data_IF_013387756120
#
_entry.id   IF_013387756120
#
_cell.length_a   1.000
_cell.length_b   1.000
_cell.length_c   1.000
_cell.angle_alpha   90.00
_cell.angle_beta   90.00
_cell.angle_gamma   90.00
#
_symmetry.space_group_name_H-M   'P 1'
#
loop_
_entity.id
_entity.type
_entity.pdbx_description
1 polymer ?
#
# COMPACT_ATOMS: atom_id res chain seq x y z
N UNK A 1 14.87 6.40 25.59
CA UNK A 1 15.27 6.74 24.78
C UNK A 1 15.81 7.72 24.09
N UNK A 2 16.61 7.99 23.58
CA UNK A 2 17.71 9.02 23.69
C UNK A 2 17.62 9.50 21.91
N UNK A 3 16.59 10.63 21.24
CA UNK A 3 16.38 11.48 20.52
C UNK A 3 17.54 11.89 19.84
N UNK A 4 18.42 12.04 20.07
CA UNK A 4 19.98 12.29 19.75
C UNK A 4 21.07 12.04 21.12
N UNK A 5 21.93 11.33 20.06
CA UNK A 5 23.15 10.85 21.11
C UNK A 5 24.55 11.54 20.57
N UNK A 6 24.96 12.58 21.47
CA UNK A 6 25.42 13.41 20.65
C UNK A 6 26.80 13.11 21.02
N UNK A 7 27.34 11.74 22.10
CA UNK A 7 28.53 11.58 22.50
C UNK A 7 28.66 10.36 21.48
N UNK A 8 28.29 9.82 20.07
CA UNK A 8 28.55 9.01 19.35
C UNK A 8 28.40 9.21 18.04
N UNK A 9 29.43 9.71 16.99
CA UNK A 9 28.90 9.49 15.73
C UNK A 9 28.66 8.35 15.12
N UNK A 10 27.60 8.50 14.61
CA UNK A 10 27.11 6.72 13.62
C UNK A 10 28.58 6.58 12.64
N UNK A 11 29.23 5.28 12.73
CA UNK A 11 30.09 4.66 12.24
C UNK A 11 30.02 4.39 10.82
N UNK A 12 28.71 3.38 11.03
CA UNK A 12 27.88 2.72 9.93
C UNK A 12 26.42 2.54 10.19
N UNK A 13 25.56 3.75 9.41
CA UNK A 13 23.91 3.65 9.51
C UNK A 13 23.52 2.14 9.38
N UNK A 14 22.72 1.97 10.31
CA UNK A 14 21.63 0.76 10.21
C UNK A 14 20.29 1.57 9.87
N UNK A 15 19.59 0.63 9.01
CA UNK A 15 18.33 1.50 8.76
C UNK A 15 17.39 1.26 9.92
N UNK A 16 17.40 -0.04 10.66
CA UNK A 16 17.07 -0.51 11.84
C UNK A 16 17.86 -0.87 13.29
N UNK A 17 17.22 -0.47 14.74
CA UNK A 17 18.31 -0.87 15.83
C UNK A 17 19.36 -0.75 15.47
N UNK A 18 20.09 0.31 15.10
CA UNK A 18 21.40 1.48 15.35
C UNK A 18 21.26 2.33 16.02
N UNK A 19 22.24 3.47 15.87
CA UNK A 19 22.35 4.51 16.66
C UNK A 19 21.59 5.31 15.77
N UNK A 20 20.89 6.23 16.63
CA UNK A 20 20.01 7.40 15.63
C UNK A 20 21.22 8.50 15.15
N UNK A 21 21.07 8.41 13.78
CA UNK A 21 21.70 9.97 13.13
C UNK A 21 21.33 10.95 13.32
N UNK A 22 22.19 12.05 13.59
CA UNK A 22 21.58 12.99 14.33
C UNK A 22 20.98 14.24 13.49
N UNK A 23 21.78 13.97 12.21
CA UNK A 23 21.75 15.02 11.41
C UNK A 23 21.12 14.19 9.95
N UNK A 24 20.74 15.46 8.85
CA UNK A 24 20.78 14.54 7.54
C UNK A 24 21.75 14.78 6.84
N UNK A 25 22.89 14.17 6.74
CA UNK A 25 24.28 14.21 5.79
C UNK A 25 23.94 14.32 3.91
N UNK A 26 23.13 15.46 3.46
CA UNK A 26 23.44 15.43 1.83
C UNK A 26 24.58 14.77 1.32
N UNK A 27 25.59 14.85 1.26
CA UNK A 27 27.18 14.52 0.91
C UNK A 27 27.27 13.35 1.50
N UNK A 28 26.56 12.73 2.49
CA UNK A 28 26.98 11.05 2.82
C UNK A 28 26.16 10.51 2.90
N UNK A 29 25.13 10.39 2.20
CA UNK A 29 23.92 9.20 2.20
C UNK A 29 24.35 8.25 2.08
N UNK A 30 24.07 7.25 2.71
CA UNK A 30 24.55 5.54 3.17
C UNK A 30 23.73 4.70 1.80
N UNK A 31 22.46 5.13 1.76
CA UNK A 31 21.35 4.33 0.59
C UNK A 31 20.79 5.32 -0.26
N UNK A 32 21.42 5.75 -1.42
CA UNK A 32 21.12 6.87 -2.48
C UNK A 32 19.75 6.06 -2.98
N UNK A 33 19.24 4.95 -2.53
CA UNK A 33 17.64 4.74 -3.37
C UNK A 33 16.84 5.14 -2.53
N UNK A 34 17.20 5.49 -0.88
CA UNK A 34 16.07 6.05 0.31
C UNK A 34 16.22 7.16 -0.47
N UNK A 35 17.26 8.12 -0.85
CA UNK A 35 17.00 9.21 -1.55
C UNK A 35 16.24 9.98 -2.80
N UNK A 36 16.57 8.68 -3.79
CA UNK A 36 15.63 9.12 -4.79
C UNK A 36 14.32 8.59 -4.68
N UNK A 37 14.08 7.51 -3.82
CA UNK A 37 12.78 7.13 -3.62
C UNK A 37 11.89 8.28 -2.74
N UNK A 38 12.64 8.91 -1.92
CA UNK A 38 11.99 10.54 -1.38
C UNK A 38 11.93 11.49 -2.00
N UNK A 39 12.55 11.68 -3.34
CA UNK A 39 12.56 12.56 -4.56
C UNK A 39 11.48 12.24 -5.25
N UNK A 40 11.16 10.82 -5.37
CA UNK A 40 9.61 10.46 -6.46
C UNK A 40 8.42 11.07 -5.79
N UNK A 41 8.69 10.41 -4.17
CA UNK A 41 7.12 11.03 -3.37
C UNK A 41 7.02 12.51 -3.38
N UNK A 42 8.58 13.00 -3.03
CA UNK A 42 8.13 14.47 -3.01
C UNK A 42 7.81 14.89 -4.15
N UNK A 43 8.04 14.56 -5.55
CA UNK A 43 7.43 14.90 -6.85
C UNK A 43 6.46 14.62 -6.89
N UNK A 44 5.71 13.50 -6.19
CA UNK A 44 4.12 12.98 -6.73
C UNK A 44 3.20 13.37 -5.91
N UNK A 45 3.70 14.08 -4.92
CA UNK A 45 2.69 14.97 -3.70
C UNK A 45 1.67 15.45 -4.34
N UNK A 46 -0.19 15.38 -4.06
CA UNK A 46 -1.00 15.53 -4.27
C UNK A 46 -2.28 15.92 -3.11
N UNK A 47 -3.05 16.80 -3.35
CA UNK A 47 -4.22 16.55 -2.19
C UNK A 47 -5.45 16.13 -2.33
N UNK A 48 -6.43 15.49 -1.31
CA UNK A 48 -7.88 14.78 -1.64
C UNK A 48 -8.57 16.17 -2.27
N UNK A 49 -8.13 17.34 -2.26
CA UNK A 49 -9.45 18.25 -2.90
C UNK A 49 -9.10 18.27 -4.21
N UNK A 50 -8.11 17.71 -4.99
CA UNK A 50 -7.64 18.17 -6.35
C UNK A 50 -8.65 17.19 -7.17
N UNK A 51 -9.54 16.23 -6.50
CA UNK A 51 -10.02 15.58 -7.18
C UNK A 51 -11.56 16.09 -7.21
N UNK A 52 -12.54 16.41 -8.59
CA UNK A 52 -13.75 16.23 -8.49
C UNK A 52 -14.37 14.98 -8.58
N UNK A 53 -15.21 15.34 -7.51
CA UNK A 53 -16.88 14.08 -7.36
C UNK A 53 -18.11 14.15 -8.06
N UNK A 54 -17.95 15.54 -8.65
CA UNK A 54 -19.87 15.84 -9.23
C UNK A 54 -20.07 14.76 -10.04
N UNK A 55 -19.64 14.32 -11.05
CA UNK A 55 -20.06 13.46 -11.71
C UNK A 55 -20.68 12.16 -10.87
N UNK A 56 -19.20 11.50 -10.13
CA UNK A 56 -20.01 10.34 -9.47
C UNK A 56 -21.21 10.44 -8.01
N UNK A 57 -21.40 12.06 -7.82
CA UNK A 57 -22.82 12.10 -6.89
C UNK A 57 -23.53 12.19 -7.84
N UNK A 58 -23.82 12.34 -9.35
CA UNK A 58 -25.11 12.46 -9.77
C UNK A 58 -25.23 10.86 -10.11
N UNK A 59 -24.18 9.95 -10.73
CA UNK A 59 -24.35 8.59 -11.66
C UNK A 59 -23.96 7.55 -10.52
N UNK A 60 -23.48 7.78 -9.05
CA UNK A 60 -23.54 6.19 -8.39
C UNK A 60 -24.98 5.60 -8.56
N UNK A 61 -26.08 6.34 -8.36
CA UNK A 61 -27.15 5.22 -7.86
C UNK A 61 -27.75 4.64 -8.88
N UNK A 62 -26.49 4.90 -10.32
CA UNK A 62 -27.13 4.14 -11.82
C UNK A 62 -26.52 2.82 -11.85
N UNK A 63 -25.69 2.26 -10.97
CA UNK A 63 -24.69 1.21 -10.56
C UNK A 63 -25.91 0.51 -10.86
N UNK A 64 -25.99 -0.94 -11.06
CA UNK A 64 -26.42 -1.94 -10.14
C UNK A 64 -25.96 -2.35 -8.47
N UNK A 65 -26.93 -2.51 -7.98
CA UNK A 65 -26.62 -3.01 -6.83
C UNK A 65 -26.09 -3.68 -6.19
N UNK A 66 -25.20 -4.92 -6.95
CA UNK A 66 -24.19 -5.62 -6.58
C UNK A 66 -22.46 -4.74 -6.95
N UNK A 67 -23.04 -3.66 -7.85
CA UNK A 67 -21.73 -2.90 -7.96
C UNK A 67 -21.62 -2.19 -6.37
N UNK A 68 -22.63 -1.36 -6.66
CA UNK A 68 -22.88 -0.45 -5.29
C UNK A 68 -21.69 -1.14 -4.26
N UNK A 69 -22.80 -2.47 -3.99
CA UNK A 69 -21.83 -3.10 -2.82
C UNK A 69 -20.36 -3.48 -2.53
N UNK A 70 -19.83 -4.25 -4.38
CA UNK A 70 -18.46 -4.48 -3.96
C UNK A 70 -17.90 -3.17 -4.16
N UNK A 71 -17.99 -1.85 -4.46
CA UNK A 71 -17.50 -0.43 -4.20
C UNK A 71 -17.57 -0.31 -2.78
N UNK A 72 -18.44 -0.16 -2.13
CA UNK A 72 -18.87 0.65 -0.84
C UNK A 72 -17.86 -0.62 0.20
N UNK A 73 -18.12 -1.88 -0.09
CA UNK A 73 -17.10 -3.14 0.95
C UNK A 73 -15.62 -2.69 0.89
N UNK A 74 -15.07 -1.88 -0.96
CA UNK A 74 -13.62 -2.09 -0.87
C UNK A 74 -13.39 -1.12 -0.69
N UNK A 75 -13.97 0.19 -0.84
CA UNK A 75 -13.11 1.29 -0.31
C UNK A 75 -13.13 1.71 1.24
N UNK A 76 -14.13 1.06 1.82
CA UNK A 76 -14.70 1.20 3.50
C UNK A 76 -13.16 0.28 4.01
N UNK A 77 -12.37 -1.17 3.15
CA UNK A 77 -11.21 -1.71 3.80
C UNK A 77 -10.18 -0.67 2.95
N UNK A 78 -10.15 -0.16 2.34
CA UNK A 78 -8.86 0.82 1.49
C UNK A 78 -8.57 1.57 2.34
N UNK A 79 -10.16 2.59 2.81
CA UNK A 79 -9.73 3.91 3.91
C UNK A 79 -9.11 3.67 5.23
N UNK A 80 -9.65 1.88 6.25
CA UNK A 80 -9.29 1.46 6.92
C UNK A 80 -7.78 1.10 7.33
N UNK A 81 -7.56 0.55 5.62
CA UNK A 81 -5.65 -0.07 5.79
C UNK A 81 -5.05 1.04 5.78
N UNK A 82 -5.30 2.13 4.73
CA UNK A 82 -4.31 2.98 5.13
C UNK A 82 -4.21 4.04 5.96
N UNK A 83 -5.47 4.08 6.82
CA UNK A 83 -5.29 4.73 8.18
C UNK A 83 -4.59 3.78 9.01
N UNK A 84 -4.41 3.13 9.06
CA UNK A 84 -3.63 2.01 9.85
C UNK A 84 -2.23 1.81 9.46
N UNK A 85 -1.80 1.50 8.17
CA UNK A 85 -0.38 1.73 7.99
C UNK A 85 0.22 3.14 8.17
N UNK A 86 -0.45 4.23 7.85
CA UNK A 86 -0.14 5.46 8.31
C UNK A 86 0.07 5.83 10.00
N UNK A 87 -0.50 5.22 10.64
CA UNK A 87 -0.26 4.69 12.00
C UNK A 87 0.68 4.20 12.41
N UNK A 88 0.79 2.69 11.64
CA UNK A 88 1.50 2.15 11.92
C UNK A 88 3.22 2.73 11.76
N UNK A 89 3.49 2.96 10.68
CA UNK A 89 4.56 4.17 10.07
C UNK A 89 4.98 5.06 11.18
N UNK A 90 3.78 5.82 11.43
CA UNK A 90 4.11 7.08 12.50
C UNK A 90 4.30 6.60 13.48
N UNK A 91 4.06 5.72 14.50
CA UNK A 91 3.66 5.11 16.10
C UNK A 91 5.04 4.16 16.15
N UNK A 92 5.01 3.39 15.58
CA UNK A 92 5.88 1.82 15.52
C UNK A 92 7.21 2.14 14.90
N UNK A 93 6.85 1.96 13.22
CA UNK A 93 8.30 2.04 12.52
C UNK A 93 9.23 3.55 12.86
N UNK A 94 9.17 4.28 13.20
CA UNK A 94 10.12 5.44 13.16
C UNK A 94 10.78 5.64 14.44
N UNK A 95 9.84 4.84 15.09
CA UNK A 95 10.62 4.14 16.81
C UNK A 95 11.97 3.67 16.69
N UNK A 96 11.56 2.93 15.01
CA UNK A 96 13.06 1.60 15.12
C UNK A 96 14.09 1.73 13.87
N UNK A 97 13.47 2.95 13.06
CA UNK A 97 14.20 3.76 12.07
C UNK A 97 15.37 4.34 12.93
N UNK A 98 16.62 4.23 12.47
CA UNK A 98 17.71 4.39 13.02
C UNK A 98 18.42 5.44 11.72
N UNK A 99 18.67 4.83 10.46
CA UNK A 99 18.78 5.62 9.11
C UNK A 99 18.23 7.16 9.09
N UNK A 100 18.59 7.97 9.17
CA UNK A 100 18.31 9.34 9.11
C UNK A 100 17.32 9.49 7.58
N UNK A 101 17.86 8.71 6.20
CA UNK A 101 17.41 9.06 5.09
C UNK A 101 16.22 8.44 4.95
N UNK A 102 16.59 7.23 5.53
CA UNK A 102 15.21 5.83 6.00
C UNK A 102 14.27 6.47 6.94
N UNK A 103 14.23 7.12 7.84
CA UNK A 103 13.45 7.86 8.38
C UNK A 103 12.55 8.92 7.85
N UNK A 104 12.91 9.75 7.24
CA UNK A 104 12.44 11.23 6.23
C UNK A 104 11.66 10.01 5.34
N UNK A 105 11.89 9.55 4.90
CA UNK A 105 11.07 8.24 3.48
C UNK A 105 9.84 7.69 4.41
N UNK A 106 10.09 7.10 5.65
CA UNK A 106 9.17 6.57 6.18
C UNK A 106 8.01 7.48 6.55
N UNK A 107 8.52 8.60 6.98
CA UNK A 107 7.76 9.65 7.30
C UNK A 107 7.19 10.56 6.21
N UNK A 108 7.43 10.13 4.76
CA UNK A 108 6.86 10.99 3.54
C UNK A 108 5.44 9.75 3.24
N UNK A 109 6.39 8.55 3.47
CA UNK A 109 5.15 7.66 3.03
C UNK A 109 4.07 7.24 4.08
N UNK A 110 3.81 7.72 5.26
CA UNK A 110 2.93 7.77 6.36
C UNK A 110 2.23 9.42 6.17
N UNK A 111 2.50 10.45 5.44
CA UNK A 111 1.77 11.38 5.28
C UNK A 111 0.82 10.98 4.21
N UNK A 112 1.55 10.44 2.84
CA UNK A 112 0.91 9.57 1.70
C UNK A 112 -0.18 9.20 2.28
N UNK A 113 0.08 8.01 2.82
CA UNK A 113 -1.04 7.12 3.48
C UNK A 113 -2.19 8.31 4.14
N UNK A 114 -1.76 8.88 4.94
CA UNK A 114 -3.16 9.82 5.55
C UNK A 114 -3.50 10.68 4.73
N UNK A 115 -2.95 11.10 3.07
CA UNK A 115 -3.57 11.79 2.16
C UNK A 115 -4.76 10.78 1.17
N UNK A 116 -3.90 9.08 1.45
CA UNK A 116 -5.01 8.02 0.72
C UNK A 116 -6.25 8.04 1.55
N UNK A 117 -6.13 7.86 2.72
CA UNK A 117 -7.31 7.44 3.72
C UNK A 117 -8.09 8.83 3.40
N UNK A 118 -7.55 9.91 3.48
CA UNK A 118 -8.44 11.21 3.88
C UNK A 118 -8.94 11.65 2.37
N UNK A 119 -8.58 11.13 1.52
CA UNK A 119 -9.01 11.10 0.15
C UNK A 119 -10.18 10.40 -0.72
N UNK A 120 -10.09 9.21 0.28
CA UNK A 120 -11.29 8.32 0.74
C UNK A 120 -12.71 8.74 1.11
N UNK A 121 -12.15 9.31 1.78
CA UNK A 121 -13.40 9.63 3.16
C UNK A 121 -13.99 11.18 2.26
N UNK A 122 -13.17 11.77 1.82
CA UNK A 122 -13.51 13.32 1.46
C UNK A 122 -14.54 12.53 -0.02
N UNK A 123 -13.97 11.74 -0.64
CA UNK A 123 -14.68 11.40 -1.62
C UNK A 123 -16.22 10.66 -1.43
N UNK A 124 -16.00 10.02 -0.55
CA UNK A 124 -17.39 9.37 -0.02
C UNK A 124 -18.75 11.01 0.66
N UNK A 125 -18.07 11.39 1.18
CA UNK A 125 -18.26 12.75 1.86
C UNK A 125 -18.94 13.52 0.41
N UNK A 126 -17.93 13.88 -0.02
CA UNK A 126 -18.85 14.54 -1.67
C UNK A 126 -20.04 13.68 -2.48
N UNK A 127 -19.87 12.11 -2.27
CA UNK A 127 -20.88 11.78 -3.20
C UNK A 127 -21.87 11.36 -2.34
N UNK A 128 -21.86 10.60 -0.92
CA UNK A 128 -22.81 10.35 -0.45
C UNK A 128 -23.42 11.64 0.74
N UNK A 129 -22.62 12.79 1.21
CA UNK A 129 -23.11 13.28 2.40
C UNK A 129 -23.03 12.59 3.38
N UNK A 130 -24.33 12.76 4.56
CA UNK A 130 -24.25 11.99 5.82
C UNK A 130 -24.14 10.56 5.65
N UNK A 131 -24.07 9.91 4.51
CA UNK A 131 -24.41 8.50 4.73
C UNK A 131 -23.15 7.96 4.47
N UNK A 132 -22.08 8.89 4.19
CA UNK A 132 -20.63 8.17 4.16
C UNK A 132 -20.19 7.32 5.31
N UNK A 133 -20.63 7.80 6.46
CA UNK A 133 -20.56 7.14 8.09
C UNK A 133 -20.93 5.74 7.61
N UNK A 134 -21.92 5.58 6.78
CA UNK A 134 -22.84 3.90 6.94
C UNK A 134 -21.36 3.19 6.40
N UNK A 135 -21.15 3.54 4.82
CA UNK A 135 -20.02 2.76 4.37
C UNK A 135 -18.99 2.80 5.05
N UNK A 136 -18.31 4.22 5.64
CA UNK A 136 -17.17 3.65 6.85
C UNK A 136 -16.89 2.74 7.93
N UNK A 137 -18.59 2.39 7.96
CA UNK A 137 -19.00 1.69 9.87
C UNK A 137 -19.16 0.19 8.51
N UNK A 138 -19.13 0.16 7.49
CA UNK A 138 -18.40 -1.17 7.26
C UNK A 138 -17.73 -2.23 7.52
N UNK A 139 -16.61 -1.53 7.77
CA UNK A 139 -15.10 -2.00 8.52
C UNK A 139 -15.72 -2.34 10.11
N UNK A 140 -16.61 -2.36 10.70
CA UNK A 140 -17.04 -2.79 11.96
C UNK A 140 -18.30 -3.33 12.12
N UNK A 141 -19.23 -3.63 11.15
CA UNK A 141 -20.65 -4.13 10.96
C UNK A 141 -20.26 -5.14 9.54
N UNK A 142 -19.42 -5.27 9.19
CA UNK A 142 -19.11 -6.69 8.24
C UNK A 142 -17.78 -7.56 9.13
N UNK A 143 -18.13 -9.08 9.02
CA UNK A 143 -17.31 -9.47 9.84
C UNK A 143 -15.95 -10.17 8.70
N UNK A 144 -16.20 -10.06 7.02
CA UNK A 144 -15.53 -10.10 6.63
C UNK A 144 -14.27 -9.27 6.22
N UNK A 145 -14.90 -7.95 6.48
CA UNK A 145 -13.97 -6.76 6.83
C UNK A 145 -12.88 -7.12 7.52
N UNK A 146 -13.55 -7.12 8.83
CA UNK A 146 -12.92 -7.31 9.84
C UNK A 146 -11.84 -8.18 9.64
N UNK A 147 -12.15 -9.54 9.58
CA UNK A 147 -11.46 -10.43 9.87
C UNK A 147 -10.23 -10.83 8.66
N UNK A 148 -10.15 -9.86 7.33
CA UNK A 148 -9.15 -9.17 6.34
C UNK A 148 -8.24 -8.76 6.80
N UNK A 149 -8.68 -8.31 7.65
CA UNK A 149 -7.54 -7.17 8.85
C UNK A 149 -6.67 -7.34 9.91
N UNK A 150 -7.37 -8.50 10.70
CA UNK A 150 -6.59 -8.83 11.56
C UNK A 150 -5.51 -9.08 11.54
N UNK A 151 -5.13 -9.62 10.33
CA UNK A 151 -3.14 -10.01 10.35
C UNK A 151 -2.11 -8.84 10.31
N UNK A 152 -3.01 -7.79 9.49
CA UNK A 152 -2.04 -6.90 9.48
C UNK A 152 -2.07 -6.05 10.80
N UNK A 153 -2.83 -5.72 11.32
CA UNK A 153 -3.05 -5.63 12.91
C UNK A 153 -2.09 -5.96 14.01
N UNK A 154 -2.26 -7.43 14.04
CA UNK A 154 -1.24 -8.76 14.47
C UNK A 154 0.03 -7.82 14.29
N UNK A 155 0.28 -8.34 13.05
CA UNK A 155 1.44 -7.90 12.69
C UNK A 155 2.31 -6.60 13.42
N UNK A 156 1.84 -5.44 12.96
CA UNK A 156 2.09 -3.97 13.25
C UNK A 156 1.86 -4.36 15.46
N UNK A 157 1.23 -4.84 15.79
CA UNK A 157 0.93 -5.22 17.69
C UNK A 157 2.39 -5.95 17.76
N UNK A 158 2.81 -7.17 17.37
CA UNK A 158 3.28 -7.74 17.48
C UNK A 158 4.89 -6.74 17.54
N UNK A 159 5.03 -6.04 16.86
CA UNK A 159 6.37 -5.24 16.44
C UNK A 159 6.51 -3.98 17.70
N UNK A 160 4.98 -3.34 18.16
CA UNK A 160 5.12 -2.39 19.08
C UNK A 160 5.46 -2.99 20.39
N UNK A 161 4.97 -4.46 20.72
CA UNK A 161 5.01 -5.27 22.02
C UNK A 161 6.77 -5.35 21.99
N UNK A 162 7.34 -5.82 20.80
CA UNK A 162 8.75 -6.33 20.94
C UNK A 162 9.88 -5.74 21.07
N UNK A 163 9.10 -4.18 20.35
CA UNK A 163 9.91 -3.16 20.36
C UNK A 163 9.81 -2.06 21.28
N UNK A 164 9.25 -2.50 22.07
CA UNK A 164 8.33 -1.55 23.66
C UNK A 164 10.16 -1.76 23.89
N UNK A 165 10.73 -0.42 24.84
CA UNK A 165 11.95 0.02 25.45
C UNK A 165 11.52 -0.40 26.49
N UNK A 166 10.48 -1.13 27.73
CA UNK A 166 10.13 -1.60 28.57
C UNK A 166 10.12 -3.12 28.72
N UNK A 167 10.45 -3.51 27.25
CA UNK A 167 10.54 -5.56 26.93
C UNK A 167 11.76 -5.69 27.16
N UNK A 168 12.71 -5.80 28.53
CA UNK A 168 14.04 -5.98 28.48
C UNK A 168 14.59 -7.19 27.56
N UNK A 169 13.56 -8.17 27.88
CA UNK A 169 13.63 -9.99 28.20
C UNK A 169 13.62 -10.45 26.59
N UNK A 170 13.47 -9.34 25.64
CA UNK A 170 13.19 -10.11 24.10
C UNK A 170 14.77 -9.82 23.26
N UNK A 171 14.76 -11.11 22.73
CA UNK A 171 15.87 -11.46 21.91
C UNK A 171 16.09 -10.31 20.85
N UNK A 172 17.41 -9.98 21.06
CA UNK A 172 17.59 -9.59 19.18
C UNK A 172 16.84 -9.84 18.26
N UNK A 173 16.64 -11.47 18.17
CA UNK A 173 16.57 -11.84 17.05
C UNK A 173 14.87 -12.10 17.21
N UNK A 174 14.38 -12.49 18.08
CA UNK A 174 12.53 -11.86 17.65
C UNK A 174 12.48 -10.95 17.04
N UNK A 175 12.79 -9.48 17.47
CA UNK A 175 12.97 -7.96 17.51
C UNK A 175 13.07 -7.99 16.11
N UNK A 176 14.14 -8.83 15.06
CA UNK A 176 14.50 -9.06 13.65
C UNK A 176 13.56 -9.91 12.94
N UNK A 177 12.66 -10.73 13.37
CA UNK A 177 12.04 -11.61 12.72
C UNK A 177 10.82 -10.79 12.92
N UNK A 178 10.25 -10.18 14.21
CA UNK A 178 8.93 -9.83 13.97
C UNK A 178 9.27 -8.61 12.77
N UNK A 179 9.88 -7.58 13.13
CA UNK A 179 10.26 -6.57 11.57
C UNK A 179 10.14 -6.68 10.65
N UNK A 180 10.60 -8.16 10.28
CA UNK A 180 10.84 -8.81 9.01
C UNK A 180 9.33 -9.08 8.52
N UNK A 181 8.74 -9.39 9.54
CA UNK A 181 7.06 -10.43 9.18
C UNK A 181 6.25 -9.04 8.82
N UNK A 182 6.77 -8.03 9.61
CA UNK A 182 5.77 -6.36 9.57
C UNK A 182 6.01 -5.80 7.82
N UNK A 183 7.45 -6.03 7.53
CA UNK A 183 7.96 -5.40 6.40
C UNK A 183 7.55 -6.74 5.28
N UNK A 184 7.21 -7.43 5.43
CA UNK A 184 6.61 -8.35 4.90
C UNK A 184 5.41 -8.10 4.56
N UNK A 185 4.50 -8.33 5.49
CA UNK A 185 3.25 -8.25 5.41
C UNK A 185 2.71 -6.31 4.68
N UNK A 186 3.42 -5.29 5.14
CA UNK A 186 3.03 -4.09 4.19
C UNK A 186 3.67 -4.43 2.71
N UNK A 187 4.27 -4.91 2.90
CA UNK A 187 4.87 -5.18 0.85
C UNK A 187 4.29 -5.97 0.45
N UNK A 188 3.22 -7.14 0.96
CA UNK A 188 2.23 -7.83 0.09
C UNK A 188 1.51 -7.12 0.10
N UNK A 189 0.91 -6.30 1.59
CA UNK A 189 -0.55 -5.51 1.71
C UNK A 189 -0.29 -4.26 0.06
N UNK A 190 0.61 -3.40 -0.01
CA UNK A 190 0.66 -2.61 -0.96
C UNK A 190 1.33 -3.06 -2.67
N UNK A 191 1.24 -4.44 -2.25
CA UNK A 191 1.86 -4.87 -4.03
C UNK A 191 0.46 -5.88 -4.57
N UNK A 192 0.02 -6.56 -3.32
CA UNK A 192 -1.09 -7.55 -4.01
C UNK A 192 -2.61 -7.07 -3.62
N UNK A 193 -2.63 -7.14 -2.77
CA UNK A 193 -4.47 -6.64 -1.91
C UNK A 193 -4.25 -5.60 -2.25
N UNK A 194 -3.94 -4.31 -2.66
CA UNK A 194 -4.51 -2.76 -2.86
C UNK A 194 -4.45 -2.62 -4.71
N UNK A 195 -3.33 -3.76 -5.31
CA UNK A 195 -3.74 -3.84 -6.99
C UNK A 195 -4.91 -4.17 -6.93
N UNK A 196 -5.08 -5.24 -6.22
CA UNK A 196 -6.79 -5.76 -6.78
C UNK A 196 -7.69 -5.34 -6.03
N UNK A 197 -7.83 -4.51 -5.31
CA UNK A 197 -8.61 -3.36 -4.75
C UNK A 197 -9.22 -2.32 -5.45
N UNK A 198 -7.73 -1.94 -6.32
CA UNK A 198 -7.88 -0.80 -7.09
C UNK A 198 -8.15 -1.60 -8.60
N UNK A 199 -7.60 -2.44 -8.85
CA UNK A 199 -8.60 -3.62 -9.88
C UNK A 199 -10.34 -3.22 -9.88
N UNK A 200 -10.55 -3.53 -9.04
CA UNK A 200 -12.07 -3.37 -8.44
C UNK A 200 -12.32 -2.20 -9.24
N UNK A 201 -12.36 -1.35 -8.29
CA UNK A 201 -12.56 0.43 -8.70
C UNK A 201 -12.91 0.51 -10.23
N UNK A 202 -11.30 0.42 -10.73
CA UNK A 202 -11.32 0.33 -12.29
C UNK A 202 -12.22 -0.13 -13.05
N UNK A 203 -12.65 -1.03 -12.83
CA UNK A 203 -13.20 -2.20 -13.17
C UNK A 203 -14.90 -1.75 -13.66
N UNK A 204 -15.11 -1.43 -12.15
CA UNK A 204 -16.60 -0.75 -11.63
C UNK A 204 -16.57 0.63 -12.93
N UNK A 205 -15.80 1.05 -12.77
CA UNK A 205 -15.73 2.44 -13.87
C UNK A 205 -15.95 2.78 -14.76
N UNK A 206 -15.11 1.50 -15.51
CA UNK A 206 -14.75 0.97 -16.95
C UNK A 206 -16.04 0.56 -17.52
N UNK A 207 -16.31 -0.47 -16.71
CA UNK A 207 -17.77 -1.24 -17.29
C UNK A 207 -19.11 -0.12 -17.17
N UNK A 208 -19.40 0.57 -16.05
CA UNK A 208 -20.72 1.63 -16.40
C UNK A 208 -20.18 3.05 -16.62
N UNK A 209 -19.98 3.29 -18.00
CA UNK A 209 -19.82 4.26 -18.22
C UNK A 209 -19.13 5.35 -17.56
N UNK A 210 -18.09 5.42 -16.71
CA UNK A 210 -17.15 6.06 -15.85
C UNK A 210 -17.94 7.10 -14.56
N UNK A 211 -19.10 5.46 -14.40
CA UNK A 211 -20.22 6.54 -13.16
C UNK A 211 -19.09 6.64 -11.71
N UNK A 212 -18.11 6.15 -11.26
CA UNK A 212 -17.28 6.80 -10.54
C UNK A 212 -15.90 7.10 -10.92
N UNK A 213 -15.64 8.12 -11.92
CA UNK A 213 -14.96 8.92 -12.35
C UNK A 213 -13.63 9.41 -11.40
N UNK A 214 -14.81 10.14 -10.23
CA UNK A 214 -13.67 11.07 -9.49
C UNK A 214 -12.72 9.70 -8.40
N UNK A 215 -13.13 8.65 -8.36
CA UNK A 215 -12.99 7.66 -7.39
C UNK A 215 -11.91 7.21 -8.31
N UNK A 216 -12.18 6.71 -9.58
CA UNK A 216 -11.09 5.91 -10.22
C UNK A 216 -9.80 6.93 -10.41
N UNK A 217 -9.92 8.13 -10.43
CA UNK A 217 -8.68 9.33 -10.49
C UNK A 217 -8.26 9.56 -9.14
N UNK A 218 -8.72 9.19 -8.36
CA UNK A 218 -8.37 9.31 -6.60
C UNK A 218 -7.02 7.53 -6.42
N UNK A 219 -7.77 6.73 -7.07
CA UNK A 219 -7.27 5.38 -7.00
C UNK A 219 -6.34 5.38 -8.00
N UNK A 220 -5.82 6.04 -8.97
CA UNK A 220 -4.91 6.22 -10.13
C UNK A 220 -3.83 6.88 -9.59
N UNK A 221 -3.93 7.96 -8.35
CA UNK A 221 -2.93 8.62 -7.73
C UNK A 221 -2.39 7.76 -6.55
N UNK A 222 -3.43 7.09 -6.20
CA UNK A 222 -2.51 6.36 -4.79
C UNK A 222 -1.91 4.94 -5.52
N UNK A 223 -2.44 4.56 -6.22
CA UNK A 223 -1.51 3.57 -7.05
C UNK A 223 -0.39 3.83 -7.95
N UNK A 224 -0.28 5.16 -8.01
CA UNK A 224 1.08 5.88 -8.24
C UNK A 224 2.15 5.89 -7.74
N UNK A 225 1.43 6.05 -6.12
CA UNK A 225 2.50 6.38 -5.36
C UNK A 225 3.07 5.19 -4.64
N UNK A 226 2.13 4.16 -4.26
CA UNK A 226 2.10 2.83 -4.12
C UNK A 226 3.17 1.81 -4.87
N UNK A 227 2.58 1.98 -6.25
CA UNK A 227 3.75 1.07 -7.20
C UNK A 227 4.82 2.07 -7.96
N UNK A 228 5.25 3.02 -7.46
CA UNK A 228 6.58 3.77 -7.82
C UNK A 228 7.42 4.31 -6.28
N UNK A 229 6.46 4.37 -5.03
CA UNK A 229 7.18 4.89 -3.90
C UNK A 229 7.29 3.28 -2.63
N UNK A 230 6.45 3.13 -2.35
CA UNK A 230 6.02 1.90 -1.47
C UNK A 230 6.37 0.74 -1.83
N UNK A 231 5.85 0.07 -2.57
CA UNK A 231 6.37 -1.24 -3.00
C UNK A 231 8.03 -1.08 -3.65
N UNK A 232 8.12 0.14 -4.21
CA UNK A 232 9.90 -0.19 -4.08
C UNK A 232 10.72 -0.25 -2.77
N UNK A 233 9.69 1.05 -1.80
CA UNK A 233 10.58 0.92 -0.68
C UNK A 233 11.03 -0.87 -0.05
N UNK A 234 9.64 -1.03 -0.23
CA UNK A 234 9.36 -2.30 0.78
C UNK A 234 10.53 -3.28 0.36
N UNK A 235 10.27 -3.28 -1.06
CA UNK A 235 11.52 -4.53 -1.93
C UNK A 235 12.94 -4.12 -1.71
N UNK A 236 13.23 -2.74 -1.60
CA UNK A 236 15.07 -2.64 -1.22
C UNK A 236 15.35 -2.69 0.16
N UNK A 237 14.40 -2.27 1.31
CA UNK A 237 14.71 -2.12 2.71
C UNK A 237 14.96 -4.15 2.46
N UNK A 238 14.23 -4.57 2.08
CA UNK A 238 14.32 -6.54 2.60
C UNK A 238 15.48 -6.93 1.25
N UNK A 239 15.79 -6.44 0.56
CA UNK A 239 17.02 -6.70 -0.42
C UNK A 239 17.97 -6.22 0.44
N UNK A 240 18.26 -4.88 0.97
CA UNK A 240 19.58 -4.30 1.83
C UNK A 240 19.82 -4.91 3.00
N UNK A 241 18.84 -5.60 3.99
CA UNK A 241 19.15 -6.58 5.02
C UNK A 241 19.28 -8.06 4.74
N UNK A 242 18.35 -8.37 3.61
CA UNK A 242 19.61 -9.78 3.05
C UNK A 242 21.25 -9.77 2.60
N UNK A 243 21.37 -8.40 2.34
CA UNK A 243 23.13 -8.77 1.57
C UNK A 243 23.91 -7.47 2.71
N UNK A 244 23.55 -6.58 3.27
CA UNK A 244 24.11 -5.95 4.11
C UNK A 244 24.49 -6.61 5.02
N UNK A 245 25.51 -7.24 5.35
CA UNK A 245 25.96 -8.08 6.95
C UNK A 245 25.94 -7.02 8.40
N UNK A 246 26.22 -5.70 7.89
CA UNK A 246 26.08 -4.28 8.78
C UNK A 246 24.84 -4.26 9.71
N UNK A 247 24.11 -4.66 8.29
CA UNK A 247 22.35 -4.69 9.30
C UNK A 247 21.90 -5.62 10.41
N UNK A 248 22.79 -6.77 10.08
CA UNK A 248 22.46 -7.46 11.10
C UNK A 248 21.59 -8.74 10.78
N UNK A 249 20.82 -8.77 9.68
CA UNK A 249 19.71 -9.56 9.61
C UNK A 249 20.07 -10.92 8.61
N UNK A 250 20.87 -10.81 7.78
CA UNK A 250 21.40 -12.01 6.50
C UNK A 250 21.62 -12.98 7.37
N UNK A 251 21.88 -13.38 8.53
CA UNK A 251 21.74 -14.64 9.23
C UNK A 251 20.23 -15.46 9.09
N UNK A 252 19.13 -14.68 9.04
CA UNK A 252 17.77 -14.73 8.85
C UNK A 252 17.67 -15.30 7.54
N UNK A 253 18.06 -14.90 6.58
CA UNK A 253 18.02 -15.30 4.90
C UNK A 253 18.71 -16.40 4.76
N UNK A 254 19.81 -16.32 5.03
CA UNK A 254 20.82 -17.73 5.31
C UNK A 254 20.68 -18.63 5.58
N UNK A 255 19.91 -18.79 6.51
CA UNK A 255 19.17 -20.04 7.27
C UNK A 255 17.89 -20.51 6.82
N UNK A 256 17.36 -19.90 5.72
CA UNK A 256 16.12 -20.15 5.17
C UNK A 256 14.62 -19.81 5.74
N UNK A 257 15.10 -18.90 7.02
CA UNK A 257 13.92 -18.77 8.02
C UNK A 257 12.94 -17.91 7.08
N UNK A 258 13.59 -16.77 6.65
CA UNK A 258 13.27 -15.75 5.70
C UNK A 258 12.04 -16.23 4.73
N UNK A 259 12.65 -17.16 3.96
CA UNK A 259 11.93 -17.50 2.33
C UNK A 259 10.72 -18.29 2.63
N UNK A 260 10.72 -19.12 3.91
CA UNK A 260 9.96 -20.18 4.61
C UNK A 260 8.72 -19.08 4.87
N UNK A 261 9.26 -18.03 5.89
CA UNK A 261 7.97 -16.84 6.34
C UNK A 261 7.55 -16.24 5.14
N UNK A 262 7.71 -15.98 4.26
CA UNK A 262 7.64 -15.05 3.38
C UNK A 262 6.39 -16.05 2.15
N UNK A 263 6.86 -17.17 1.97
CA UNK A 263 6.09 -18.21 1.46
C UNK A 263 4.82 -18.22 2.09
N UNK A 264 4.78 -18.92 3.51
CA UNK A 264 3.41 -19.05 3.93
C UNK A 264 2.67 -17.37 4.34
N UNK A 265 3.30 -16.61 4.17
CA UNK A 265 2.85 -15.05 4.61
C UNK A 265 2.10 -14.58 3.05
N UNK A 266 2.43 -14.97 1.95
CA UNK A 266 1.80 -14.96 0.72
C UNK A 266 0.80 -15.81 0.07
N UNK A 267 1.05 -17.11 0.93
CA UNK A 267 0.16 -18.27 0.34
C UNK A 267 -1.36 -18.04 1.14
N UNK A 268 -1.17 -17.27 2.51
CA UNK A 268 -2.48 -17.07 3.48
C UNK A 268 -2.48 -16.10 2.34
N UNK A 269 -1.87 -14.40 2.15
CA UNK A 269 -2.23 -13.35 1.21
C UNK A 269 -2.97 -14.46 0.33
N UNK A 270 -2.22 -14.63 -0.65
CA UNK A 270 -3.12 -15.31 -1.94
C UNK A 270 -4.60 -15.42 -1.62
N UNK A 271 -4.68 -16.77 -0.77
CA UNK A 271 -5.84 -17.54 -0.67
C UNK A 271 -7.60 -16.34 0.60
N UNK A 272 -6.83 -15.15 0.80
CA UNK A 272 -7.84 -14.79 1.67
C UNK A 272 -8.18 -13.80 0.52
N UNK A 273 -7.20 -13.00 -0.28
CA UNK A 273 -7.96 -12.38 -1.41
C UNK A 273 -8.49 -13.01 -2.68
N UNK A 274 -8.63 -14.46 -2.45
CA UNK A 274 -9.39 -14.94 -3.64
C UNK A 274 -10.66 -15.06 -2.48
N UNK A 275 -10.51 -15.24 -1.46
CA UNK A 275 -11.86 -15.10 -0.70
C UNK A 275 -12.71 -14.13 -0.65
N UNK A 276 -11.99 -13.00 -0.64
CA UNK A 276 -12.21 -11.46 -0.58
C UNK A 276 -12.71 -11.24 -1.88
N UNK A 277 -12.09 -11.80 -2.91
CA UNK A 277 -12.78 -11.41 -4.49
C UNK A 277 -14.50 -12.50 -4.62
N UNK A 278 -14.25 -13.49 -4.07
CA UNK A 278 -15.76 -14.39 -4.46
C UNK A 278 -16.52 -13.47 -3.55
N UNK A 279 -16.48 -13.33 -2.22
CA UNK A 279 -17.08 -12.48 -1.32
C UNK A 279 -17.70 -11.02 -1.85
N UNK A 280 -16.69 -10.07 -2.39
CA UNK A 280 -17.37 -9.03 -3.09
C UNK A 280 -18.20 -9.20 -4.29
N UNK A 281 -17.95 -10.50 -4.74
CA UNK A 281 -18.69 -10.17 -5.97
C UNK A 281 -20.25 -11.26 -6.04
N UNK A 282 -19.85 -11.74 -4.56
CA UNK A 282 -21.47 -12.46 -4.22
C UNK A 282 -21.54 -14.10 -5.07
N UNK A 283 -20.51 -14.62 -5.77
CA UNK A 283 -20.16 -15.41 -7.05
C UNK A 283 -21.02 -14.96 -8.11
N UNK A 284 -21.07 -13.48 -8.34
CA UNK A 284 -21.63 -13.27 -9.78
C UNK A 284 -20.79 -13.11 -10.37
N UNK A 285 -20.87 -12.66 -11.54
CA UNK A 285 -19.45 -12.00 -12.52
C UNK A 285 -20.00 -10.83 -12.64
N UNK A 286 -18.96 -9.59 -12.30
CA UNK A 286 -19.15 -8.53 -12.38
C UNK A 286 -18.50 -7.75 -14.03
N UNK A 287 -19.14 -8.03 -14.71
CA UNK A 287 -18.87 -7.36 -16.15
C UNK A 287 -17.29 -7.86 -16.38
N UNK A 288 -16.98 -8.77 -16.89
CA UNK A 288 -15.23 -9.52 -17.57
C UNK A 288 -14.72 -9.89 -15.82
N UNK A 289 -14.98 -9.85 -15.09
CA UNK A 289 -14.41 -10.45 -13.95
C UNK A 289 -15.27 -11.45 -12.79
N UNK A 290 -14.82 -12.78 -13.38
CA UNK A 290 -15.01 -13.94 -12.94
C UNK A 290 -13.93 -14.08 -11.87
N UNK A 291 -14.39 -15.31 -10.75
CA UNK A 291 -13.66 -15.69 -10.06
C UNK A 291 -11.90 -16.26 -10.42
N UNK A 292 -12.02 -16.90 -11.74
CA UNK A 292 -11.00 -17.16 -12.81
C UNK A 292 -9.87 -16.11 -13.05
N UNK A 293 -10.28 -14.86 -13.38
CA UNK A 293 -9.37 -14.00 -13.45
C UNK A 293 -9.14 -12.96 -12.34
N UNK A 294 -9.90 -12.81 -11.23
CA UNK A 294 -9.19 -12.35 -9.86
C UNK A 294 -8.22 -13.54 -9.59
N UNK A 295 -8.54 -14.93 -9.48
CA UNK A 295 -7.65 -15.91 -8.85
C UNK A 295 -6.52 -15.41 -10.05
N UNK A 296 -6.10 -15.84 -10.97
CA UNK A 296 -5.00 -15.25 -11.73
C UNK A 296 -4.55 -13.87 -11.34
N UNK A 297 -4.94 -12.35 -11.90
CA UNK A 297 -4.42 -11.59 -11.35
C UNK A 297 -3.98 -11.87 -9.80
N UNK A 298 -4.68 -12.08 -8.64
CA UNK A 298 -3.57 -12.56 -7.76
C UNK A 298 -2.49 -12.92 -7.76
N UNK A 299 -2.64 -14.09 -7.93
CA UNK A 299 -1.92 -14.80 -8.09
C UNK A 299 -0.47 -15.00 -9.17
N UNK A 300 -0.87 -14.06 -10.47
CA UNK A 300 0.46 -13.34 -10.63
C UNK A 300 1.15 -12.88 -10.39
N UNK A 301 0.35 -11.48 -9.96
CA UNK A 301 1.43 -10.82 -8.77
C UNK A 301 1.88 -11.41 -7.65
N UNK A 302 1.36 -12.25 -6.94
CA UNK A 302 2.13 -13.08 -5.74
C UNK A 302 3.43 -13.20 -6.35
N UNK A 303 3.86 -14.05 -7.77
CA UNK A 303 4.66 -14.42 -8.06
C UNK A 303 5.75 -13.46 -8.31
N UNK A 304 5.34 -12.72 -9.12
CA UNK A 304 6.49 -11.40 -9.36
C UNK A 304 6.65 -10.76 -7.86
N UNK A 305 6.10 -10.57 -7.23
CA UNK A 305 6.50 -10.00 -5.76
C UNK A 305 7.47 -10.96 -4.91
N UNK A 306 7.03 -11.92 -5.10
CA UNK A 306 8.16 -12.76 -4.29
C UNK A 306 9.15 -13.09 -4.93
N UNK A 307 9.29 -13.35 -6.07
CA UNK A 307 10.29 -13.35 -7.00
C UNK A 307 11.59 -11.73 -7.07
N UNK A 308 10.77 -10.36 -6.50
CA UNK A 308 11.52 -9.47 -6.83
C UNK A 308 12.14 -9.33 -5.01
N UNK A 309 11.77 -9.76 -4.01
CA UNK A 309 12.37 -9.82 -3.18
C UNK A 309 13.10 -11.66 -2.85
N UNK A 310 13.54 -11.80 -3.54
CA UNK A 310 14.22 -13.32 -3.98
C UNK A 310 14.21 -14.38 -3.10
N UNK A 311 12.30 -14.73 -3.29
CA UNK A 311 11.63 -15.43 -2.57
C UNK A 311 11.32 -16.34 -3.93
N UNK A 312 11.28 -17.64 -3.90
CA UNK A 312 11.03 -18.49 -5.13
C UNK A 312 9.89 -18.97 -4.69
N UNK A 313 8.37 -19.58 -5.75
CA UNK A 313 7.01 -19.61 -5.02
C UNK A 313 6.74 -20.37 -6.77
N UNK A 314 5.42 -20.92 -6.36
CA UNK A 314 5.13 -21.90 -7.25
C UNK A 314 4.18 -21.18 -8.17
N UNK A 315 3.78 -19.65 -7.43
CA UNK A 315 2.77 -19.03 -8.60
C UNK A 315 4.04 -17.64 -9.44
N UNK A 316 5.06 -18.40 -9.75
CA UNK A 316 5.65 -17.97 -10.47
C UNK A 316 5.55 -18.72 -12.08
N UNK A 317 5.25 -19.69 -11.66
CA UNK A 317 4.14 -20.25 -13.25
C UNK A 317 2.80 -19.88 -13.70
N UNK A 318 2.42 -18.54 -13.05
CA UNK A 318 1.23 -18.02 -13.56
C UNK A 318 1.38 -17.06 -14.62
N UNK A 319 0.33 -17.55 -16.00
CA UNK A 319 0.43 -16.77 -16.96
C UNK A 319 0.15 -15.45 -16.95
N UNK A 320 1.06 -14.21 -17.38
CA UNK A 320 0.40 -13.12 -17.85
C UNK A 320 -1.02 -13.52 -18.82
N UNK A 321 -1.89 -12.92 -17.82
CA UNK A 321 -3.41 -12.34 -18.76
C UNK A 321 -3.49 -11.11 -19.28
N UNK A 322 -4.44 -11.08 -19.91
CA UNK A 322 -4.90 -9.21 -20.57
C UNK A 322 -5.32 -8.38 -19.42
N UNK A 323 -5.95 -9.22 -18.43
CA UNK A 323 -6.50 -8.07 -17.06
C UNK A 323 -5.34 -7.62 -16.61
N UNK A 324 -4.18 -8.32 -16.93
CA UNK A 324 -2.70 -7.56 -16.08
C UNK A 324 -2.51 -6.05 -16.86
N UNK A 325 -2.29 -6.61 -18.54
CA UNK A 325 -2.27 -5.32 -19.35
C UNK A 325 -3.10 -4.43 -19.59
N UNK A 326 -4.11 -4.56 -19.30
CA UNK A 326 -5.34 -3.39 -19.23
C UNK A 326 -4.97 -2.91 -17.90
N UNK A 327 -5.30 -3.26 -16.56
CA UNK A 327 -4.68 -2.83 -15.39
C UNK A 327 -3.49 -2.06 -15.12
N UNK A 328 -2.49 -2.04 -15.95
CA UNK A 328 -1.24 -1.48 -16.06
C UNK A 328 -1.28 -0.13 -16.85
N UNK A 329 -1.87 -0.46 -18.12
CA UNK A 329 -1.96 0.72 -18.97
C UNK A 329 -3.14 1.70 -18.02
N UNK A 330 -4.81 1.37 -17.74
CA UNK A 330 -5.75 1.85 -17.06
C UNK A 330 -5.23 2.47 -15.39
N UNK A 331 -4.33 2.32 -15.17
CA UNK A 331 -3.51 3.38 -13.58
C UNK A 331 -2.90 4.11 -14.07
N UNK A 332 -2.22 4.19 -15.39
CA UNK A 332 -0.82 5.26 -15.49
C UNK A 332 -1.70 6.45 -15.67
N UNK A 333 -1.15 7.47 -14.85
CA UNK A 333 -1.49 8.59 -15.14
C UNK A 333 -1.33 9.88 -16.16
N UNK A 334 -0.26 9.35 -17.06
CA UNK A 334 0.04 9.97 -17.84
C UNK A 334 -0.33 9.41 -19.41
N UNK A 335 -1.61 8.41 -19.20
CA UNK A 335 -1.73 7.90 -20.04
C UNK A 335 -3.28 7.97 -20.23
N UNK A 336 -3.92 9.18 -21.32
CA UNK A 336 -5.05 9.33 -21.59
C UNK A 336 -5.73 8.46 -21.95
N UNK A 337 -6.75 7.67 -21.20
CA UNK A 337 -7.94 6.93 -21.58
C UNK A 337 -9.03 7.96 -21.89
N UNK A 338 -8.41 7.19 -23.65
CA UNK A 338 -9.46 7.81 -24.56
C UNK A 338 -10.77 6.78 -24.45
N UNK A 339 -11.36 7.64 -23.57
CA UNK A 339 -12.77 7.52 -23.81
C UNK A 339 -13.36 7.66 -25.31
N UNK A 340 -14.03 7.12 -25.65
CA UNK A 340 -14.57 7.73 -26.85
C UNK A 340 -15.54 9.08 -26.62
N UNK A 341 -15.32 10.02 -27.32
CA UNK A 341 -15.67 11.20 -27.51
C UNK A 341 -16.15 12.04 -26.15
N UNK A 342 -15.70 12.78 -25.81
CA UNK A 342 -16.80 13.92 -25.01
C UNK A 342 -16.17 13.82 -23.20
N UNK A 343 -15.07 13.33 -22.95
CA UNK A 343 -14.83 13.92 -21.39
C UNK A 343 -13.56 15.11 -21.46
N UNK A 344 -13.91 16.16 -20.76
CA UNK A 344 -12.95 17.19 -19.92
C UNK A 344 -11.41 16.48 -19.74
N UNK A 345 -10.59 17.02 -20.28
CA UNK A 345 -9.04 16.62 -20.20
C UNK A 345 -8.56 16.53 -18.82
N UNK A 346 -8.52 15.21 -18.44
CA UNK A 346 -8.30 14.66 -16.70
C UNK A 346 -6.57 14.64 -16.97
N UNK A 347 -5.85 14.99 -17.57
CA UNK A 347 -4.62 15.16 -17.54
C UNK A 347 -4.18 15.77 -16.33
N UNK A 348 -3.12 15.36 -14.96
CA UNK A 348 -3.09 16.10 -14.40
C UNK A 348 -1.71 17.17 -14.46
N UNK A 349 -1.83 18.12 -14.76
CA UNK A 349 -0.76 19.32 -14.95
C UNK A 349 -0.30 19.70 -13.23
N UNK A 350 1.13 18.90 -12.86
CA UNK A 350 1.85 19.51 -12.22
C UNK A 350 1.98 20.84 -11.92
N UNK A 351 1.63 21.52 -10.80
CA UNK A 351 2.09 23.37 -10.90
C UNK A 351 1.02 24.37 -10.98
N UNK A 352 -0.03 23.78 -11.35
CA UNK A 352 -1.10 24.78 -11.82
C UNK A 352 -1.74 25.18 -10.41
N UNK A 353 -1.03 25.72 -9.55
CA UNK A 353 -1.43 26.39 -8.57
C UNK A 353 -1.91 27.66 -9.23
N UNK A 354 -3.29 28.40 -9.06
CA UNK A 354 -3.54 29.55 -9.15
C UNK A 354 -3.24 29.93 -8.21
N UNK A 355 -2.35 31.11 -8.19
CA UNK A 355 -2.16 31.61 -7.35
C UNK A 355 -3.30 33.11 -7.60
N UNK A 356 -4.45 32.81 -6.56
CA UNK A 356 -5.63 33.48 -5.95
C UNK A 356 -5.65 33.68 -4.23
N UNK A 357 -4.53 34.39 -4.37
CA UNK A 357 -4.53 35.17 -2.94
C UNK A 357 -5.73 36.67 -2.69
#
# INVERSE_FOLDING_TARGET
MKVVDIDKKPKNEKIFFGNFGHYIRIDSISHEIAKKLKEASEGNTWFSKEVDYKSDKTRFSSLPEDAQRAFKLNIAYQTLMDSGVASGFSSILNRIVTSSIWSILYARIAIEENIHAESYSYGLSEVFGHQATETLDLVYNDDFVKHRMEKEVELFGKVDELCNLENLNTSPDEKKQALLRLLTGIYLLESIKFPFSFLVTFIINNSYDNAIAGFAKTIKLIAHDELNVHVPTGKNVISILRKDDNQGFSHLFKNGWFNNTARNMVEFTVNEEIKWSKYLFDGKEVLGINSSVSENFIKYWAGIRLKDIGVETEYLSEKKSDIIDWFNSYRDINKQNAALQETTNTSYQKGALKNDL
#
